data_IF_946923445047
#
_entry.id   IF_946923445047
#
_cell.length_a   1.000
_cell.length_b   1.000
_cell.length_c   1.000
_cell.angle_alpha   90.00
_cell.angle_beta   90.00
_cell.angle_gamma   90.00
#
_symmetry.space_group_name_H-M   'P 1'
#
loop_
_entity.id
_entity.type
_entity.pdbx_description
1 polymer ?
#
# COMPACT_ATOMS: atom_id res chain seq x y z
N UNK A 1 -36.24 -69.34 12.95
CA UNK A 1 -36.35 -68.10 12.64
C UNK A 1 -36.19 -66.69 13.75
N UNK A 2 -35.20 -66.74 14.30
CA UNK A 2 -33.96 -65.57 13.67
C UNK A 2 -35.36 -64.01 13.65
N UNK A 3 -35.20 -63.22 14.42
CA UNK A 3 -33.72 -62.29 14.36
C UNK A 3 -33.59 -61.66 15.55
N UNK A 4 -32.17 -61.53 15.96
CA UNK A 4 -31.27 -60.72 17.12
C UNK A 4 -31.99 -59.49 17.73
N UNK A 5 -31.52 -58.80 18.44
CA UNK A 5 -31.54 -57.88 19.25
C UNK A 5 -30.85 -57.06 18.89
N UNK A 6 -31.04 -55.98 18.32
CA UNK A 6 -30.19 -54.40 17.47
C UNK A 6 -29.52 -53.77 18.85
N UNK A 7 -28.21 -53.73 18.75
CA UNK A 7 -27.30 -52.61 19.73
C UNK A 7 -27.19 -51.82 18.76
N UNK A 8 -27.98 -50.55 20.12
CA UNK A 8 -27.59 -49.16 19.62
C UNK A 8 -26.34 -48.71 20.38
N UNK A 9 -25.09 -48.17 19.56
CA UNK A 9 -24.07 -47.70 20.22
C UNK A 9 -24.26 -46.08 20.21
N UNK A 10 -23.47 -45.36 21.19
CA UNK A 10 -23.48 -43.68 21.32
C UNK A 10 -22.69 -43.58 20.03
N UNK A 11 -23.06 -43.25 18.99
CA UNK A 11 -22.38 -41.89 18.46
C UNK A 11 -21.38 -41.27 18.59
N UNK A 12 -20.33 -40.83 19.35
CA UNK A 12 -19.44 -39.85 19.51
C UNK A 12 -19.33 -38.95 18.45
N UNK A 13 -20.02 -37.95 18.33
CA UNK A 13 -20.20 -36.81 17.70
C UNK A 13 -18.59 -35.98 17.81
N UNK A 14 -17.56 -36.28 17.34
CA UNK A 14 -15.89 -35.31 17.15
C UNK A 14 -16.26 -33.80 17.02
N UNK A 15 -16.44 -32.74 17.68
CA UNK A 15 -16.31 -31.70 17.14
C UNK A 15 -15.88 -31.07 16.00
N UNK A 16 -15.80 -30.65 14.53
CA UNK A 16 -15.42 -29.99 13.89
C UNK A 16 -14.60 -28.76 14.39
N UNK A 17 -12.86 -29.06 13.54
CA UNK A 17 -11.97 -27.96 14.01
C UNK A 17 -12.80 -26.54 13.14
N UNK A 18 -13.10 -25.63 14.39
CA UNK A 18 -13.60 -24.26 13.60
C UNK A 18 -11.97 -24.12 13.24
N UNK A 19 -12.50 -23.86 11.79
CA UNK A 19 -10.98 -22.91 11.71
C UNK A 19 -11.38 -21.90 12.08
N UNK A 20 -10.09 -21.49 12.89
CA UNK A 20 -9.59 -19.68 13.56
C UNK A 20 -8.92 -19.34 12.01
N UNK A 21 -10.27 -18.79 11.96
CA UNK A 21 -9.47 -17.50 10.90
C UNK A 21 -9.69 -16.91 11.93
N UNK A 22 -8.35 -16.00 12.23
CA UNK A 22 -8.13 -15.21 13.06
C UNK A 22 -8.11 -13.92 11.84
N UNK A 23 -9.16 -13.35 12.10
CA UNK A 23 -9.31 -12.13 12.43
C UNK A 23 -8.43 -11.45 12.53
N UNK A 24 -7.83 -10.50 11.89
CA UNK A 24 -6.41 -9.24 11.79
C UNK A 24 -7.07 -8.31 12.34
N UNK A 25 -7.25 -8.28 13.55
CA UNK A 25 -8.21 -7.25 14.51
C UNK A 25 -7.63 -5.89 13.63
N UNK A 26 -8.46 -4.56 13.23
CA UNK A 26 -8.48 -3.63 12.56
C UNK A 26 -7.50 -2.73 13.81
N UNK A 27 -6.35 -2.89 15.01
CA UNK A 27 -5.58 -2.41 15.73
C UNK A 27 -4.47 -2.05 14.80
N UNK A 28 -5.08 -0.61 14.58
CA UNK A 28 -4.03 0.37 13.79
C UNK A 28 -2.94 -0.02 13.68
N UNK A 29 -2.26 -0.27 12.25
CA UNK A 29 -1.40 -0.49 12.10
C UNK A 29 -0.14 0.61 13.05
N UNK A 30 -0.34 1.47 13.08
CA UNK A 30 0.45 2.63 13.76
C UNK A 30 0.45 2.47 15.41
N UNK A 31 -0.71 2.27 15.92
CA UNK A 31 -0.27 1.33 17.18
C UNK A 31 0.48 0.12 17.28
N UNK A 32 0.26 -0.55 16.35
CA UNK A 32 1.14 -2.03 16.53
C UNK A 32 2.73 -1.72 16.32
N UNK A 33 2.99 -0.69 15.58
CA UNK A 33 4.36 -0.32 15.11
C UNK A 33 4.42 0.60 16.85
N UNK A 34 3.88 1.35 17.46
CA UNK A 34 3.90 2.42 18.50
C UNK A 34 3.81 1.05 19.54
N UNK A 35 3.36 0.10 20.27
CA UNK A 35 3.74 -0.99 20.86
C UNK A 35 5.29 -1.41 20.36
N UNK A 36 5.86 -1.70 19.44
CA UNK A 36 6.99 -2.54 19.15
C UNK A 36 8.04 -1.85 19.36
N UNK A 37 7.55 -0.72 19.31
CA UNK A 37 9.00 0.42 18.95
C UNK A 37 9.25 1.19 20.45
N UNK A 38 8.20 1.40 20.98
CA UNK A 38 7.90 2.20 22.29
C UNK A 38 7.93 3.76 22.04
N UNK A 39 7.53 3.97 20.58
CA UNK A 39 7.34 5.36 20.25
C UNK A 39 5.86 5.69 19.81
N UNK A 40 5.74 7.50 20.63
CA UNK A 40 5.02 7.47 20.40
C UNK A 40 4.13 7.75 19.05
N UNK A 41 2.67 7.34 18.64
CA UNK A 41 2.14 6.86 17.57
C UNK A 41 1.96 8.39 16.25
N UNK A 42 1.87 9.43 17.61
CA UNK A 42 2.32 10.64 16.37
C UNK A 42 3.56 10.81 15.74
N UNK A 43 4.71 10.84 16.29
CA UNK A 43 5.90 10.74 16.31
C UNK A 43 6.20 9.35 14.77
N UNK A 44 5.86 8.65 15.09
CA UNK A 44 5.56 7.52 14.03
C UNK A 44 4.97 7.84 12.59
N UNK A 45 3.36 8.48 13.02
CA UNK A 45 3.07 8.93 11.80
C UNK A 45 3.83 9.99 10.66
N UNK A 46 4.18 11.72 11.55
CA UNK A 46 4.99 11.97 11.54
C UNK A 46 6.28 11.48 10.58
N UNK A 47 6.85 10.72 11.11
CA UNK A 47 8.19 10.23 10.44
C UNK A 47 8.17 9.29 8.91
N UNK A 48 6.97 8.27 9.37
CA UNK A 48 6.81 7.65 8.07
C UNK A 48 5.84 8.56 7.08
N UNK A 49 5.27 9.79 7.49
CA UNK A 49 5.42 10.88 6.25
C UNK A 49 5.85 11.33 5.69
N UNK A 50 6.90 11.81 6.25
CA UNK A 50 8.23 12.62 5.85
C UNK A 50 8.95 11.98 5.29
N UNK A 51 9.16 10.00 5.34
CA UNK A 51 9.52 9.20 4.91
C UNK A 51 8.81 9.16 3.42
N UNK A 52 7.75 9.00 3.29
CA UNK A 52 7.25 8.99 2.06
C UNK A 52 7.35 10.35 1.12
N UNK A 53 7.20 11.79 1.37
CA UNK A 53 6.97 12.61 1.00
C UNK A 53 8.28 12.93 0.83
N UNK A 54 9.41 12.82 1.00
CA UNK A 54 10.81 12.77 0.54
C UNK A 54 11.06 11.56 -0.13
N UNK A 55 9.96 10.66 -0.62
CA UNK A 55 10.38 9.46 -1.41
C UNK A 55 9.68 9.96 -2.90
N UNK A 56 8.39 10.62 -2.37
CA UNK A 56 8.11 11.26 -3.91
C UNK A 56 8.41 12.31 -4.61
N UNK A 57 9.12 13.51 -3.79
CA UNK A 57 10.02 14.40 -3.95
C UNK A 57 11.16 14.34 -4.75
N UNK A 58 11.97 13.19 -4.24
CA UNK A 58 12.79 12.60 -5.32
C UNK A 58 12.08 12.19 -6.85
N UNK A 59 11.21 11.86 -7.27
CA UNK A 59 10.47 11.31 -8.50
C UNK A 59 9.86 12.66 -8.76
N UNK A 60 9.60 14.12 -8.28
CA UNK A 60 9.18 14.72 -8.38
C UNK A 60 7.23 14.96 -8.65
N UNK A 61 7.12 13.74 -7.91
CA UNK A 61 5.66 13.38 -7.31
C UNK A 61 4.99 13.61 -6.39
N UNK A 62 3.73 13.94 -5.80
CA UNK A 62 2.49 14.00 -4.76
C UNK A 62 2.61 15.35 -4.63
N UNK A 63 1.69 15.65 -3.66
CA UNK A 63 1.92 16.62 -3.24
C UNK A 63 3.01 17.39 -1.67
N UNK A 64 2.33 18.75 -1.08
CA UNK A 64 2.82 19.25 0.03
C UNK A 64 2.94 18.10 1.14
N UNK A 65 3.79 18.58 1.97
CA UNK A 65 4.22 17.67 3.44
C UNK A 65 2.88 17.26 3.88
N UNK A 66 2.08 18.24 4.12
CA UNK A 66 1.03 18.18 5.05
C UNK A 66 0.01 17.39 4.31
N UNK A 67 -0.49 17.34 2.83
CA UNK A 67 -1.27 16.74 2.45
C UNK A 67 -0.48 14.97 2.01
N UNK A 68 0.38 15.24 2.23
CA UNK A 68 1.21 13.59 2.47
C UNK A 68 1.07 13.08 3.53
N UNK A 69 1.07 14.31 4.85
CA UNK A 69 0.17 13.68 5.83
C UNK A 69 -0.93 13.21 5.90
N UNK A 70 -1.87 13.86 5.45
CA UNK A 70 -3.45 12.98 5.60
C UNK A 70 -3.55 11.76 4.72
N UNK A 71 -3.01 11.44 3.54
CA UNK A 71 -2.75 10.21 2.99
C UNK A 71 -2.31 9.40 3.45
N UNK A 72 -1.03 9.28 4.25
CA UNK A 72 -0.50 8.14 4.64
C UNK A 72 -1.57 8.29 6.14
N UNK A 73 -2.03 8.62 6.76
CA UNK A 73 -3.40 8.71 7.85
C UNK A 73 -4.20 8.30 7.63
N UNK A 74 -4.91 8.59 6.12
CA UNK A 74 -5.91 7.38 6.09
C UNK A 74 -5.64 6.10 5.59
N UNK A 75 -4.24 5.90 4.73
CA UNK A 75 -3.93 4.77 4.58
C UNK A 75 -3.50 3.93 5.87
N UNK A 76 -2.73 4.42 6.71
CA UNK A 76 -2.31 3.56 7.97
C UNK A 76 -3.27 3.04 9.21
N UNK A 77 -4.55 4.25 9.44
CA UNK A 77 -5.44 3.72 9.78
C UNK A 77 -6.60 2.60 9.19
N UNK A 78 -6.08 2.99 8.00
CA UNK A 78 -6.97 1.28 6.86
C UNK A 78 -8.24 2.21 6.53
N UNK A 79 -8.17 3.33 6.09
CA UNK A 79 -9.68 4.01 5.54
C UNK A 79 -9.90 3.35 4.51
N UNK A 80 -11.07 3.42 4.00
CA UNK A 80 -11.07 3.17 2.86
C UNK A 80 -10.43 4.29 1.94
N UNK A 81 -9.51 4.34 0.73
CA UNK A 81 -8.58 5.27 0.25
C UNK A 81 -9.43 5.20 -1.38
N UNK A 82 -10.41 6.43 -1.91
CA UNK A 82 -10.55 6.22 -3.12
C UNK A 82 -9.47 6.04 -4.50
N UNK A 83 -9.98 5.87 -5.41
CA UNK A 83 -8.73 5.54 -6.61
C UNK A 83 -8.72 6.34 -7.08
N UNK A 84 -9.42 7.51 -7.29
CA UNK A 84 -9.21 8.56 -8.04
C UNK A 84 -9.93 9.83 -7.09
N UNK A 85 -9.73 10.92 -7.40
CA UNK A 85 -10.10 12.22 -6.77
C UNK A 85 -10.54 12.76 -7.59
N UNK A 86 -11.65 13.32 -7.26
CA UNK A 86 -12.02 14.57 -8.51
C UNK A 86 -11.83 16.17 -8.15
N UNK A 87 -11.83 16.95 -9.10
CA UNK A 87 -11.65 18.30 -8.67
C UNK A 87 -11.74 19.50 -8.09
N UNK A 88 -12.98 18.69 -7.60
CA UNK A 88 -13.46 19.45 -6.00
C UNK A 88 -12.87 19.07 -4.63
N UNK A 89 -12.20 17.94 -4.65
CA UNK A 89 -11.73 17.28 -3.28
C UNK A 89 -10.72 18.15 -3.06
N UNK A 90 -10.10 18.27 -1.81
CA UNK A 90 -9.64 18.63 -1.25
C UNK A 90 -7.91 18.35 -1.45
N UNK A 91 -8.00 17.32 -1.24
CA UNK A 91 -6.28 16.74 -2.03
C UNK A 91 -6.24 16.94 -3.58
N UNK A 92 -7.03 17.29 -4.42
CA UNK A 92 -6.92 17.43 -5.79
C UNK A 92 -6.39 19.05 -5.69
N UNK A 93 -6.86 19.99 -5.26
CA UNK A 93 -6.32 21.42 -5.18
C UNK A 93 -5.26 21.29 -4.64
N UNK A 94 -5.01 20.35 -3.13
CA UNK A 94 -3.61 21.12 -3.01
C UNK A 94 -2.50 20.41 -3.49
N UNK A 95 -2.59 19.40 -4.48
CA UNK A 95 -1.81 18.73 -5.13
C UNK A 95 -1.43 19.33 -6.46
N UNK A 96 -2.61 20.09 -6.69
CA UNK A 96 -2.82 21.03 -8.08
C UNK A 96 -1.34 22.42 -7.56
N UNK A 97 -2.24 22.98 -6.49
CA UNK A 97 -1.30 23.80 -5.69
C UNK A 97 0.40 23.86 -5.34
N UNK A 98 0.89 22.74 -4.86
CA UNK A 98 1.95 22.21 -5.10
C UNK A 98 3.08 22.12 -6.13
N UNK A 99 2.08 21.79 -7.28
CA UNK A 99 2.87 21.43 -8.43
C UNK A 99 3.09 22.88 -9.09
N UNK A 100 1.94 23.63 -9.16
CA UNK A 100 2.43 24.96 -9.49
C UNK A 100 3.20 25.54 -8.58
N UNK A 101 3.62 26.03 -7.12
CA UNK A 101 4.29 26.67 -6.41
C UNK A 101 6.07 25.49 -7.26
N UNK A 102 6.29 24.60 -7.19
CA UNK A 102 7.01 23.73 -7.37
C UNK A 102 7.39 23.93 -9.15
N UNK A 103 6.27 24.68 -9.84
CA UNK A 103 7.00 25.26 -11.17
C UNK A 103 6.69 23.54 -12.35
N UNK A 104 6.33 22.67 -11.49
CA UNK A 104 5.84 21.21 -12.00
C UNK A 104 4.51 21.19 -13.62
N UNK A 105 4.86 20.89 -14.59
CA UNK A 105 3.73 20.83 -15.59
C UNK A 105 2.50 20.09 -14.94
N UNK A 106 1.04 21.25 -15.12
CA UNK A 106 0.19 20.61 -13.97
C UNK A 106 -1.09 20.24 -15.41
N UNK A 107 -1.11 18.78 -15.36
CA UNK A 107 -2.97 18.27 -15.84
C UNK A 107 -3.42 17.83 -15.08
N UNK A 108 -4.77 17.59 -15.59
CA UNK A 108 -5.53 16.23 -14.68
C UNK A 108 -4.64 14.90 -14.23
N UNK A 109 -4.40 14.21 -15.71
CA UNK A 109 -3.33 13.39 -14.98
C UNK A 109 -2.47 13.28 -14.38
N UNK A 110 -1.97 14.39 -14.54
CA UNK A 110 -0.29 14.94 -13.34
C UNK A 110 -0.74 14.55 -12.38
N UNK A 111 -1.59 15.60 -11.99
CA UNK A 111 -2.45 15.32 -10.25
C UNK A 111 -2.67 14.14 -9.72
N UNK A 112 -3.53 13.39 -10.80
CA UNK A 112 -4.50 12.16 -10.51
C UNK A 112 -3.39 11.18 -9.81
N UNK A 113 -2.01 10.97 -11.10
CA UNK A 113 -0.87 10.49 -10.82
C UNK A 113 -0.13 10.79 -9.72
N UNK A 114 -0.37 12.12 -9.42
CA UNK A 114 0.76 12.61 -8.05
C UNK A 114 -0.18 11.78 -6.75
N UNK A 115 -1.29 12.27 -6.75
CA UNK A 115 -2.41 11.40 -5.54
C UNK A 115 -1.79 9.60 -5.56
N UNK A 116 -2.20 9.22 -6.80
CA UNK A 116 -1.94 7.74 -7.22
C UNK A 116 -0.27 7.37 -6.23
N UNK A 117 0.47 7.74 -6.52
CA UNK A 117 2.05 7.68 -6.07
C UNK A 117 2.28 7.49 -4.78
N UNK A 118 1.32 8.51 -4.51
CA UNK A 118 1.07 8.68 -2.78
C UNK A 118 0.94 7.48 -1.70
N UNK A 119 -0.15 7.58 -2.01
CA UNK A 119 -1.70 6.72 -2.02
C UNK A 119 -0.28 4.89 -2.15
N UNK A 120 0.28 4.85 -2.75
CA UNK A 120 0.66 3.48 -3.30
C UNK A 120 1.74 3.32 -2.92
N UNK A 121 2.45 4.64 -2.52
CA UNK A 121 3.92 4.30 -1.57
C UNK A 121 3.43 4.58 0.13
N UNK A 122 2.30 4.70 0.48
CA UNK A 122 2.01 4.53 1.52
C UNK A 122 1.50 2.97 1.57
N UNK A 123 0.94 2.40 1.16
CA UNK A 123 0.74 1.20 0.93
C UNK A 123 1.56 0.25 1.15
N UNK A 124 2.76 0.09 0.22
CA UNK A 124 3.73 -0.18 -0.14
C UNK A 124 4.26 -0.70 1.03
N UNK A 125 5.07 1.03 1.82
CA UNK A 125 5.14 0.83 3.30
C UNK A 125 5.06 -0.02 4.16
N UNK A 126 3.50 0.16 4.35
CA UNK A 126 2.78 -0.48 5.48
C UNK A 126 2.90 -2.17 5.67
N UNK A 127 2.85 -2.34 4.17
CA UNK A 127 3.06 -3.56 3.98
C UNK A 127 4.47 -4.32 4.63
N UNK A 128 5.35 -3.56 3.87
CA UNK A 128 6.62 -3.66 4.20
C UNK A 128 6.92 -3.92 5.41
N UNK A 129 6.69 -2.94 6.05
CA UNK A 129 6.99 -2.61 7.95
C UNK A 129 5.68 -3.84 8.27
N UNK A 130 4.85 -4.23 7.69
CA UNK A 130 3.21 -4.98 8.28
C UNK A 130 4.71 -6.37 8.22
N UNK A 131 5.07 -7.04 7.15
CA UNK A 131 5.45 -8.01 7.07
C UNK A 131 6.67 -8.17 7.11
N UNK A 132 7.98 -7.40 7.29
CA UNK A 132 9.35 -7.56 8.02
C UNK A 132 9.12 -7.01 9.44
N UNK A 133 8.60 -6.16 9.74
CA UNK A 133 8.69 -5.79 11.35
C UNK A 133 7.68 -6.34 12.30
N UNK A 134 6.30 -6.06 11.93
CA UNK A 134 5.45 -6.61 12.75
C UNK A 134 5.47 -8.04 12.89
N UNK A 135 5.21 -8.92 11.85
CA UNK A 135 5.41 -10.59 11.94
C UNK A 135 6.53 -11.07 11.75
N UNK A 136 7.55 -9.99 11.91
CA UNK A 136 9.08 -10.91 11.96
C UNK A 136 9.61 -11.73 11.11
N UNK A 137 8.69 -11.35 9.78
CA UNK A 137 9.15 -12.21 8.72
C UNK A 137 10.50 -11.33 7.70
N UNK A 138 11.62 -12.73 7.72
CA UNK A 138 12.48 -12.67 6.20
C UNK A 138 11.73 -11.81 4.84
N UNK A 139 12.41 -11.29 4.47
CA UNK A 139 11.78 -10.64 3.37
C UNK A 139 12.34 -11.36 1.86
N UNK A 140 11.36 -11.79 0.96
CA UNK A 140 11.76 -13.10 0.22
C UNK A 140 11.82 -12.33 -1.04
N UNK A 141 11.41 -12.89 -2.11
CA UNK A 141 11.37 -12.23 -3.83
C UNK A 141 10.15 -12.15 -3.67
N UNK A 142 8.93 -12.70 -3.25
CA UNK A 142 7.59 -12.95 -3.15
C UNK A 142 7.34 -11.51 -2.41
N UNK A 143 7.87 -10.98 -1.22
CA UNK A 143 7.79 -9.82 -0.85
C UNK A 143 7.89 -8.20 -1.07
N UNK A 144 9.12 -8.60 -2.23
CA UNK A 144 9.81 -7.41 -3.14
C UNK A 144 8.80 -7.35 -4.29
N UNK A 145 8.30 -8.54 -5.17
CA UNK A 145 7.88 -8.33 -6.41
C UNK A 145 6.25 -7.78 -5.97
N UNK A 146 5.56 -8.49 -4.48
CA UNK A 146 4.29 -7.57 -4.12
C UNK A 146 4.28 -6.70 -3.56
N UNK A 147 5.19 -5.52 -3.21
CA UNK A 147 5.68 -4.39 -2.87
C UNK A 147 5.78 -3.40 -4.04
N UNK A 148 6.39 -3.92 -5.43
CA UNK A 148 6.74 -3.75 -6.76
C UNK A 148 5.61 -3.57 -7.53
N UNK A 149 4.59 -4.27 -6.98
CA UNK A 149 2.95 -4.54 -7.66
C UNK A 149 2.48 -3.99 -7.21
N UNK A 150 2.34 -2.81 -5.94
CA UNK A 150 1.68 -2.15 -5.49
C UNK A 150 2.20 -0.33 -5.70
N UNK A 151 3.82 -0.42 -5.48
CA UNK A 151 3.99 0.66 -6.12
C UNK A 151 3.88 0.52 -7.68
N UNK A 152 3.38 -0.10 -8.22
CA UNK A 152 3.25 0.51 -10.20
C UNK A 152 2.62 0.46 -10.85
N UNK A 153 0.84 -0.06 -9.85
CA UNK A 153 -0.31 -0.58 -10.32
C UNK A 153 -1.12 0.79 -10.82
N UNK A 154 -1.51 0.45 -12.31
CA UNK A 154 -1.85 1.89 -13.18
C UNK A 154 -0.76 3.05 -13.40
N UNK A 155 0.26 2.45 -13.20
CA UNK A 155 1.76 3.17 -13.57
C UNK A 155 2.00 3.26 -14.95
N UNK A 156 1.57 3.82 -16.10
CA UNK A 156 1.89 3.36 -17.51
C UNK A 156 3.32 3.74 -18.20
N UNK A 157 4.69 3.08 -18.11
CA UNK A 157 5.92 3.57 -18.31
C UNK A 157 5.64 4.51 -19.91
N UNK A 158 5.25 3.69 -20.53
CA UNK A 158 4.72 3.93 -22.58
C UNK A 158 3.53 3.09 -22.54
N UNK A 159 2.90 4.01 -23.78
CA UNK A 159 1.81 3.05 -24.70
C UNK A 159 1.88 1.52 -24.65
N UNK A 160 3.28 1.09 -24.71
CA UNK A 160 3.64 -0.14 -24.53
C UNK A 160 4.05 -0.99 -23.62
N UNK A 161 4.14 -0.17 -22.80
CA UNK A 161 4.44 -0.95 -21.49
C UNK A 161 3.70 -0.46 -20.37
N UNK A 162 2.79 -1.40 -20.19
CA UNK A 162 1.63 -1.23 -19.03
C UNK A 162 2.08 -1.75 -18.43
N UNK A 163 1.88 -1.18 -17.01
CA UNK A 163 1.52 -1.84 -15.44
C UNK A 163 1.75 -3.64 -15.05
N UNK A 164 0.36 -3.94 -16.19
CA UNK A 164 0.70 -5.17 -15.69
C UNK A 164 1.86 -6.00 -16.24
N UNK A 165 2.11 -6.05 -17.33
CA UNK A 165 3.11 -6.43 -17.46
C UNK A 165 4.55 -6.23 -17.23
N UNK A 166 4.98 -5.64 -15.85
CA UNK A 166 6.21 -5.13 -15.50
C UNK A 166 6.10 -4.84 -13.66
N UNK A 167 4.35 -4.52 -12.95
CA UNK A 167 4.13 -4.89 -11.40
C UNK A 167 4.28 -5.75 -11.05
N UNK A 168 5.46 -6.04 -10.12
CA UNK A 168 5.89 -6.82 -9.23
C UNK A 168 6.98 -7.89 -10.58
N UNK A 169 7.49 -7.65 -11.50
CA UNK A 169 8.43 -8.47 -12.22
C UNK A 169 9.82 -7.81 -12.19
N UNK A 170 10.92 -8.72 -12.41
CA UNK A 170 11.57 -7.85 -12.86
C UNK A 170 12.40 -7.50 -14.22
N UNK A 171 12.83 -6.08 -14.35
CA UNK A 171 12.66 -6.21 -15.69
C UNK A 171 13.21 -6.91 -16.60
N UNK A 172 12.88 -7.35 -17.92
CA UNK A 172 13.66 -7.66 -19.05
C UNK A 172 14.81 -7.47 -19.29
N UNK A 173 16.13 -7.73 -19.78
CA UNK A 173 17.36 -7.40 -19.82
C UNK A 173 16.84 -6.18 -20.89
N UNK A 174 16.27 -5.91 -22.22
CA UNK A 174 16.05 -5.35 -22.94
C UNK A 174 14.51 -3.95 -23.07
N UNK A 175 13.84 -3.94 -21.65
CA UNK A 175 13.12 -3.10 -21.37
C UNK A 175 13.33 -1.74 -21.10
N UNK A 176 12.86 -0.71 -21.92
CA UNK A 176 12.69 0.26 -21.72
C UNK A 176 13.03 1.27 -19.82
N UNK A 177 13.98 2.22 -20.05
CA UNK A 177 14.37 2.42 -18.85
C UNK A 177 13.33 3.78 -18.18
N UNK A 178 12.70 3.87 -16.95
CA UNK A 178 12.05 4.73 -16.47
C UNK A 178 13.20 5.86 -16.38
N UNK A 179 13.12 6.61 -17.48
CA UNK A 179 13.98 8.29 -17.80
C UNK A 179 13.27 9.67 -16.98
N UNK A 180 12.07 9.43 -16.07
CA UNK A 180 11.93 10.21 -15.21
C UNK A 180 12.75 10.46 -14.46
N UNK A 181 13.50 9.63 -13.61
CA UNK A 181 14.44 10.26 -12.82
C UNK A 181 15.98 10.58 -13.67
N UNK A 182 16.17 10.44 -15.08
CA UNK A 182 17.60 11.07 -15.59
C UNK A 182 17.01 12.80 -16.54
N UNK A 183 15.83 12.62 -16.62
CA UNK A 183 15.50 14.19 -17.22
C UNK A 183 15.54 15.27 -16.47
N UNK A 184 16.11 16.45 -16.88
CA UNK A 184 16.64 17.62 -15.82
C UNK A 184 15.55 18.48 -15.82
N UNK A 185 14.58 18.46 -17.05
CA UNK A 185 13.71 18.92 -17.07
C UNK A 185 13.23 20.22 -15.60
#
# INVERSE_FOLDING_TARGET
>A
MESQPSSAQPSSAQPSPATTSAMVSPHSFVASLSSMTQLDPNNIMEVLSRMIYGSNMISKAGGSLPTTYRICYAVFQGQQIPEEIAENDFEYKEIREHMEFRQIPVSHESILQCYRETVQHAQAAKYLITKIVLQGRYYDEATIQHAHGILTHQIHLSPQMCWVNYGGYYRPLDAPRDLRFLDPS
#
